data_IF_391774082587
#
_entry.id   IF_391774082587
#
_cell.length_a   1.000
_cell.length_b   1.000
_cell.length_c   1.000
_cell.angle_alpha   90.00
_cell.angle_beta   90.00
_cell.angle_gamma   90.00
#
_symmetry.space_group_name_H-M   'P 1'
#
loop_
_entity.id
_entity.type
_entity.pdbx_description
1 polymer ?
#
# COMPACT_ATOMS: atom_id res chain seq x y z
N UNK A 1 -12.96 3.07 7.32
CA UNK A 1 -12.10 1.70 6.12
C UNK A 1 -12.60 0.98 5.82
N UNK A 2 -12.58 0.87 3.97
CA UNK A 2 -12.77 -0.17 3.35
C UNK A 2 -11.35 -0.98 3.20
N UNK A 3 -11.86 -2.19 3.06
CA UNK A 3 -10.67 -2.90 2.43
C UNK A 3 -11.17 -3.53 0.53
N UNK A 4 -10.22 -3.31 -0.37
CA UNK A 4 -9.86 -3.73 -1.32
C UNK A 4 -8.96 -4.57 -1.63
N UNK A 5 -8.68 -5.88 -2.06
CA UNK A 5 -7.85 -7.25 -2.34
C UNK A 5 -7.88 -6.78 -3.93
N UNK A 6 -6.39 -7.33 -4.00
CA UNK A 6 -6.12 -7.81 -5.49
C UNK A 6 -4.67 -8.41 -5.33
N UNK A 7 -4.31 -8.76 -6.79
CA UNK A 7 -3.34 -9.97 -6.95
C UNK A 7 -2.24 -8.99 -7.89
N UNK A 8 -1.16 -8.72 -7.53
CA UNK A 8 -0.07 -8.03 -8.72
C UNK A 8 1.64 -8.92 -8.71
N UNK A 9 1.54 -9.70 -9.37
CA UNK A 9 2.75 -10.08 -9.73
C UNK A 9 2.99 -11.55 -8.86
N UNK A 10 2.10 -12.31 -8.17
CA UNK A 10 1.95 -13.22 -7.36
C UNK A 10 2.33 -12.58 -5.93
N UNK A 11 1.96 -11.45 -5.52
CA UNK A 11 2.01 -10.53 -4.57
C UNK A 11 0.42 -10.32 -3.82
N UNK A 12 -0.18 -10.71 -3.09
CA UNK A 12 -1.46 -10.06 -2.28
C UNK A 12 -1.50 -9.18 -2.09
N UNK A 13 -2.64 -8.40 -2.70
CA UNK A 13 -2.03 -6.57 -1.63
C UNK A 13 -3.44 -6.23 -1.28
N UNK A 14 -3.44 -6.14 -0.31
CA UNK A 14 -4.77 -5.70 0.69
C UNK A 14 -4.71 -3.84 0.96
N UNK A 15 -5.11 -2.77 -0.10
CA UNK A 15 -5.72 -1.58 0.34
C UNK A 15 -6.75 -1.93 1.38
N UNK A 16 -6.47 -0.87 2.61
CA UNK A 16 -7.35 -0.29 3.19
C UNK A 16 -7.51 1.40 3.16
N UNK A 17 -7.97 1.33 2.76
CA UNK A 17 -9.18 3.04 2.05
C UNK A 17 -9.75 3.28 2.72
N UNK A 18 -9.64 4.49 3.13
CA UNK A 18 -10.38 5.72 4.27
C UNK A 18 -11.69 5.77 3.46
N UNK A 19 -12.34 5.75 4.56
CA UNK A 19 -14.02 6.00 4.16
C UNK A 19 -14.65 7.37 3.72
N UNK A 20 -13.59 8.42 4.23
CA UNK A 20 -13.55 9.70 3.71
C UNK A 20 -12.18 10.28 3.50
N UNK A 21 -11.74 11.31 2.93
CA UNK A 21 -10.46 11.96 3.06
C UNK A 21 -10.80 12.94 4.23
N UNK A 22 -9.25 13.31 4.53
CA UNK A 22 -9.33 14.51 5.31
C UNK A 22 -8.06 15.07 4.99
N UNK A 23 -7.52 16.41 4.94
CA UNK A 23 -6.42 17.15 5.03
C UNK A 23 -5.42 17.00 6.01
N UNK A 24 -4.33 16.69 5.61
CA UNK A 24 -3.45 15.91 6.51
C UNK A 24 -3.59 14.80 7.46
N UNK A 25 -4.36 14.10 6.90
CA UNK A 25 -4.52 12.90 7.93
C UNK A 25 -3.96 11.55 6.78
N UNK A 26 -3.45 10.46 7.10
CA UNK A 26 -2.65 9.74 6.70
C UNK A 26 -4.23 9.07 5.62
N UNK A 27 -3.83 9.02 4.28
CA UNK A 27 -4.55 8.56 3.41
C UNK A 27 -4.32 6.90 3.17
N UNK A 28 -4.94 6.24 3.98
CA UNK A 28 -4.99 4.49 4.09
C UNK A 28 -3.60 3.86 4.14
N UNK A 29 -4.00 3.05 4.06
CA UNK A 29 -2.35 1.96 4.31
C UNK A 29 -2.75 0.38 3.17
N UNK A 30 -1.28 -0.24 3.32
CA UNK A 30 -1.36 -1.19 2.03
C UNK A 30 -0.61 -1.72 2.85
N UNK A 31 -1.18 -3.53 2.87
CA UNK A 31 -0.57 -4.35 3.40
C UNK A 31 -0.03 -5.22 2.21
N UNK A 32 0.79 -5.79 1.93
CA UNK A 32 1.89 -6.75 0.84
C UNK A 32 1.59 -7.95 1.82
N UNK A 33 1.05 -9.23 1.34
CA UNK A 33 1.49 -10.80 1.99
C UNK A 33 1.96 -11.21 0.82
N UNK A 34 2.82 -12.23 1.10
CA UNK A 34 3.29 -13.44 0.40
C UNK A 34 2.11 -14.52 0.14
N UNK A 35 2.76 -15.09 -1.16
CA UNK A 35 1.40 -15.86 -1.42
C UNK A 35 1.04 -17.36 -0.48
N UNK A 36 1.66 -17.17 0.33
CA UNK A 36 0.96 -18.27 1.72
C UNK A 36 -0.40 -17.30 2.55
N UNK A 37 -0.57 -16.14 2.58
CA UNK A 37 -1.03 -15.19 3.08
C UNK A 37 -0.46 -14.67 4.52
N UNK A 38 0.65 -14.89 4.65
CA UNK A 38 1.98 -14.20 5.71
C UNK A 38 2.03 -12.83 5.18
N UNK A 39 1.19 -11.78 6.21
CA UNK A 39 2.33 -10.60 6.12
C UNK A 39 3.25 -10.49 6.23
N UNK A 40 3.94 -9.66 4.90
CA UNK A 40 5.46 -9.16 4.60
C UNK A 40 5.37 -7.88 4.73
N UNK A 41 4.82 -7.24 4.35
CA UNK A 41 4.85 -5.55 5.05
C UNK A 41 3.95 -4.72 4.96
N UNK A 42 3.65 -4.05 5.62
CA UNK A 42 2.27 -3.28 6.16
C UNK A 42 3.33 -1.75 6.34
N UNK A 43 2.58 -0.48 5.85
CA UNK A 43 3.37 0.71 5.35
C UNK A 43 2.29 1.73 5.35
N UNK A 44 2.12 3.21 6.13
CA UNK A 44 0.63 3.81 5.59
C UNK A 44 1.77 4.82 4.31
N UNK A 45 1.33 4.92 3.44
CA UNK A 45 1.50 6.31 2.61
C UNK A 45 1.53 7.30 3.64
N UNK A 46 2.84 8.63 3.66
CA UNK A 46 2.65 9.76 4.36
C UNK A 46 2.63 10.84 2.68
N UNK A 47 1.13 11.27 2.25
CA UNK A 47 1.00 12.40 0.84
C UNK A 47 1.37 13.38 1.64
N UNK A 48 2.07 14.12 0.52
CA UNK A 48 2.23 15.45 1.12
C UNK A 48 0.79 16.38 0.80
N UNK A 49 -0.28 15.82 -0.22
CA UNK A 49 -1.46 16.25 -0.74
C UNK A 49 -2.33 15.36 -0.32
N UNK A 50 -3.24 15.69 0.19
CA UNK A 50 -4.37 14.97 0.48
C UNK A 50 -5.22 14.20 -0.77
N UNK A 51 -5.71 13.14 -1.35
CA UNK A 51 -6.46 12.33 -2.58
C UNK A 51 -7.61 13.05 -2.83
N UNK A 52 -7.78 13.73 -3.79
CA UNK A 52 -8.56 14.47 -4.14
C UNK A 52 -10.81 13.82 -4.11
N UNK A 53 -10.19 12.18 -3.92
CA UNK A 53 -11.46 11.50 -3.80
C UNK A 53 -10.94 10.30 -3.22
N UNK A 54 -12.06 9.46 -2.82
CA UNK A 54 -11.70 7.88 -2.71
C UNK A 54 -11.03 6.99 -3.72
N UNK A 55 -11.41 7.47 -4.79
CA UNK A 55 -11.20 6.65 -6.17
C UNK A 55 -9.61 6.88 -5.93
N UNK A 56 -9.31 8.09 -6.39
CA UNK A 56 -7.64 8.44 -6.09
C UNK A 56 -6.93 8.00 -4.95
N UNK A 57 -7.48 7.70 -3.71
CA UNK A 57 -6.83 7.42 -2.70
C UNK A 57 -6.89 5.94 -2.90
N UNK A 58 -7.41 4.87 -3.41
CA UNK A 58 -7.76 3.56 -3.73
C UNK A 58 -6.15 3.43 -4.62
N UNK A 59 -6.35 4.41 -5.39
CA UNK A 59 -5.10 4.53 -6.98
C UNK A 59 -4.34 4.90 -6.73
N UNK A 60 -3.72 5.67 -5.94
CA UNK A 60 -2.74 5.87 -5.41
C UNK A 60 -2.03 4.62 -4.53
N UNK A 61 -2.60 4.41 -3.29
CA UNK A 61 -2.28 3.23 -2.86
C UNK A 61 -1.94 2.09 -3.72
N UNK A 62 -2.49 1.84 -4.66
CA UNK A 62 -2.22 0.69 -5.77
C UNK A 62 -1.00 0.73 -6.05
N UNK A 63 -1.22 1.95 -7.13
CA UNK A 63 0.16 2.26 -7.52
C UNK A 63 1.48 2.24 -6.99
N UNK A 64 1.44 2.94 -5.75
CA UNK A 64 2.72 2.91 -5.05
C UNK A 64 2.78 1.62 -4.69
N UNK A 65 2.00 0.31 -4.02
CA UNK A 65 2.04 -0.87 -3.50
C UNK A 65 2.80 -1.43 -5.28
N UNK A 66 2.62 -1.38 -6.00
CA UNK A 66 2.91 -2.08 -7.38
C UNK A 66 4.01 -1.58 -7.78
N UNK A 67 4.67 -0.12 -7.30
CA UNK A 67 5.95 -0.11 -7.59
C UNK A 67 6.77 -0.03 -6.28
N UNK A 68 6.42 -0.59 -5.14
CA UNK A 68 7.27 -1.47 -4.59
C UNK A 68 7.91 -3.04 -4.96
N UNK A 69 6.76 -3.71 -5.29
CA UNK A 69 6.91 -4.82 -5.53
C UNK A 69 7.96 -4.56 -7.05
N UNK A 70 7.64 -3.64 -8.16
CA UNK A 70 8.70 -4.05 -9.09
C UNK A 70 9.96 -3.40 -8.92
N UNK A 71 9.93 -2.57 -8.07
CA UNK A 71 11.65 -1.80 -7.71
C UNK A 71 12.29 -2.87 -6.81
N UNK A 72 11.52 -3.43 -5.75
CA UNK A 72 11.98 -3.86 -4.51
C UNK A 72 11.75 -5.54 -4.30
N UNK A 73 10.89 -5.97 -4.75
CA UNK A 73 10.42 -7.84 -4.49
C UNK A 73 10.37 -8.40 -5.63
N UNK A 74 10.60 -7.81 -6.99
CA UNK A 74 10.67 -8.90 -8.09
C UNK A 74 12.49 -8.42 -8.32
N UNK A 75 13.01 -7.47 -7.67
CA UNK A 75 14.29 -7.16 -7.55
C UNK A 75 15.45 -7.75 -6.63
N UNK A 76 14.99 -8.27 -5.75
CA UNK A 76 15.60 -8.70 -4.16
C UNK A 76 16.60 -7.35 -3.59
N UNK A 77 16.08 -6.25 -3.43
CA UNK A 77 16.27 -5.59 -2.94
C UNK A 77 15.14 -5.75 -1.79
N UNK A 78 15.65 -5.95 -0.04
CA UNK A 78 14.75 -6.32 0.69
C UNK A 78 14.84 -4.87 1.56
N UNK A 79 14.18 -4.62 2.01
CA UNK A 79 13.41 -2.90 2.38
C UNK A 79 14.16 -3.45 4.29
N UNK A 80 15.09 -3.33 4.14
CA UNK A 80 15.70 -3.50 5.93
C UNK A 80 14.54 -2.00 6.88
N UNK A 81 13.35 -2.52 7.16
CA UNK A 81 12.82 -1.43 7.91
C UNK A 81 13.35 -1.46 9.44
N UNK A 82 14.30 -1.41 9.50
CA UNK A 82 15.16 -1.13 10.75
C UNK A 82 14.73 0.45 11.39
N UNK A 83 14.02 0.54 12.33
CA UNK A 83 13.88 1.76 13.41
C UNK A 83 14.69 1.98 14.97
N UNK A 84 15.64 2.32 14.60
CA UNK A 84 16.33 2.82 16.44
C UNK A 84 15.39 3.99 16.51
#
# INVERSE_FOLDING_TARGET
MTEAQCSYKGFQIVLCVPDTVVPGTPCGRVELKAPDGTLGIRFTPDWPDPPASLKQAEEWLFAYAAGIVDCELAGGFGIDLHHD
#
